data_IF_390771911072
#
_entry.id   IF_390771911072
#
_cell.length_a   1.000
_cell.length_b   1.000
_cell.length_c   1.000
_cell.angle_alpha   90.00
_cell.angle_beta   90.00
_cell.angle_gamma   90.00
#
_symmetry.space_group_name_H-M   'P 1'
#
loop_
_entity.id
_entity.type
_entity.pdbx_description
1 polymer ?
#
# COMPACT_ATOMS: atom_id res chain seq x y z
N UNK A 1 -4.39 8.55 -3.88
CA UNK A 1 -5.40 9.55 -4.98
C UNK A 1 -4.99 9.53 -5.89
N UNK A 2 -3.49 10.73 -6.03
CA UNK A 2 -3.45 11.04 -7.10
C UNK A 2 -2.59 10.06 -8.17
N UNK A 3 -1.98 8.63 -7.90
CA UNK A 3 -1.95 7.64 -8.83
C UNK A 3 -3.51 7.35 -9.49
N UNK A 4 -4.48 7.32 -8.66
CA UNK A 4 -5.54 6.87 -8.90
C UNK A 4 -6.77 7.42 -9.61
N UNK A 5 -6.95 8.98 -9.68
CA UNK A 5 -7.62 9.72 -9.87
C UNK A 5 -7.22 11.46 -9.89
N UNK A 6 -5.82 11.20 -10.76
CA UNK A 6 -5.24 12.48 -11.23
C UNK A 6 -5.76 13.41 -12.11
N UNK A 7 -6.43 12.76 -13.07
CA UNK A 7 -7.98 13.14 -13.72
C UNK A 7 -8.51 14.24 -12.86
N UNK A 8 -9.00 14.00 -11.74
CA UNK A 8 -9.92 14.79 -11.12
C UNK A 8 -9.52 15.74 -9.82
N UNK A 9 -8.44 16.16 -10.11
CA UNK A 9 -7.61 16.58 -9.14
C UNK A 9 -6.91 18.22 -9.67
N UNK A 10 -6.96 19.11 -9.19
CA UNK A 10 -6.17 20.64 -10.02
C UNK A 10 -4.48 20.22 -9.81
N UNK A 11 -4.06 20.47 -10.83
CA UNK A 11 -2.58 20.14 -10.79
C UNK A 11 -1.26 21.02 -9.88
N UNK A 12 -2.19 22.41 -9.59
CA UNK A 12 -1.23 23.18 -8.74
C UNK A 12 -1.50 22.54 -7.28
N UNK A 13 -2.35 21.99 -7.22
CA UNK A 13 -2.91 21.45 -5.45
C UNK A 13 -2.21 20.58 -5.49
N UNK A 14 -1.62 19.60 -6.39
CA UNK A 14 -1.23 18.57 -6.03
C UNK A 14 0.29 18.82 -5.72
N UNK A 15 0.91 19.79 -6.64
CA UNK A 15 1.81 20.19 -6.80
C UNK A 15 2.37 21.05 -5.82
N UNK A 16 1.43 21.68 -4.86
CA UNK A 16 1.83 22.64 -3.99
C UNK A 16 1.80 21.54 -2.42
N UNK A 17 0.74 20.66 -2.51
CA UNK A 17 0.61 19.26 -1.43
C UNK A 17 1.73 18.25 -1.47
N UNK A 18 2.94 18.63 -2.49
CA UNK A 18 3.85 17.95 -2.69
C UNK A 18 5.08 18.67 -2.31
N UNK A 19 5.25 19.91 -2.14
CA UNK A 19 6.03 20.64 -1.68
C UNK A 19 5.93 21.10 -0.06
N UNK A 20 4.67 21.10 -0.01
CA UNK A 20 4.35 21.03 1.37
C UNK A 20 4.69 20.01 2.23
N UNK A 21 4.60 19.30 1.62
CA UNK A 21 5.20 17.34 2.48
C UNK A 21 7.13 17.56 2.45
N UNK A 22 7.36 18.10 1.45
CA UNK A 22 9.03 17.93 1.13
C UNK A 22 9.67 18.92 1.86
N UNK A 23 8.56 19.89 2.69
CA UNK A 23 9.15 21.31 2.96
C UNK A 23 9.04 20.51 4.75
N UNK A 24 8.70 19.79 5.33
CA UNK A 24 8.64 18.87 6.45
C UNK A 24 9.55 18.19 6.40
N UNK A 25 10.20 17.74 5.59
CA UNK A 25 11.23 16.63 4.89
C UNK A 25 12.40 16.93 6.19
N UNK A 26 12.78 15.96 7.09
CA UNK A 26 13.69 16.15 8.26
C UNK A 26 15.21 15.90 7.42
N UNK A 27 16.28 16.48 8.13
CA UNK A 27 17.55 16.25 8.17
C UNK A 27 18.08 14.60 7.49
N UNK A 28 17.64 13.72 8.45
CA UNK A 28 17.91 12.31 7.92
C UNK A 28 16.91 11.61 7.12
N UNK A 29 16.31 11.88 6.27
CA UNK A 29 15.46 12.09 5.34
C UNK A 29 13.84 11.57 5.31
N UNK A 30 13.45 11.73 6.82
CA UNK A 30 12.08 11.60 7.34
C UNK A 30 11.11 11.81 6.94
N UNK A 31 10.36 11.99 5.97
CA UNK A 31 9.20 12.51 5.81
C UNK A 31 7.82 12.37 6.68
N UNK A 32 7.51 13.67 6.53
CA UNK A 32 6.03 13.42 7.28
C UNK A 32 4.79 12.85 7.00
N UNK A 33 4.65 12.22 7.89
CA UNK A 33 3.18 11.03 7.90
C UNK A 33 2.35 11.79 7.19
N UNK A 34 2.10 13.01 8.15
CA UNK A 34 1.05 14.41 7.74
C UNK A 34 1.18 15.75 8.21
N UNK A 35 0.98 16.69 7.45
CA UNK A 35 0.47 18.21 7.73
C UNK A 35 -0.32 18.67 8.42
N UNK A 36 -0.87 18.93 9.26
CA UNK A 36 -1.95 19.52 10.59
C UNK A 36 -2.62 20.79 9.67
N UNK A 37 -3.41 21.67 10.13
CA UNK A 37 -3.89 22.74 9.31
C UNK A 37 -3.17 24.08 9.42
N UNK A 38 -2.49 23.83 10.43
CA UNK A 38 -1.07 25.10 10.83
C UNK A 38 -0.34 25.01 10.43
N UNK A 39 -0.06 23.72 9.18
CA UNK A 39 1.23 23.55 8.93
C UNK A 39 1.85 22.42 9.37
N UNK A 40 1.91 22.24 10.52
CA UNK A 40 3.09 21.66 11.56
C UNK A 40 2.92 20.05 11.03
N UNK A 41 4.33 20.11 10.96
CA UNK A 41 4.54 18.35 10.42
C UNK A 41 5.04 17.71 11.46
N UNK A 42 3.71 16.09 11.77
CA UNK A 42 3.78 14.95 11.95
C UNK A 42 4.64 13.37 11.59
N UNK A 43 5.40 12.72 12.30
CA UNK A 43 6.18 12.53 11.25
C UNK A 43 5.84 10.74 11.81
N UNK A 44 4.94 10.50 12.96
CA UNK A 44 4.50 9.54 13.09
C UNK A 44 2.88 9.27 13.19
N UNK A 45 2.19 8.03 13.08
CA UNK A 45 0.82 7.71 13.07
C UNK A 45 0.18 8.21 14.19
N UNK A 46 -1.04 8.08 14.62
CA UNK A 46 -1.81 7.80 15.62
C UNK A 46 -2.23 9.57 15.83
N UNK A 47 -2.53 9.80 17.22
CA UNK A 47 -2.75 10.94 17.70
C UNK A 47 -1.70 11.95 17.80
N UNK A 48 -1.78 13.32 17.95
CA UNK A 48 -0.46 14.00 18.19
C UNK A 48 -0.37 13.99 19.35
N UNK A 49 -0.79 13.35 20.44
CA UNK A 49 -0.68 13.48 22.05
C UNK A 49 -0.40 11.77 22.44
N UNK A 50 -0.35 10.82 21.18
CA UNK A 50 -0.23 9.39 21.52
C UNK A 50 0.65 8.66 20.34
N UNK A 51 1.51 9.27 19.66
CA UNK A 51 1.93 8.47 18.73
C UNK A 51 2.16 6.90 18.33
N UNK A 52 2.24 6.18 17.80
CA UNK A 52 2.38 4.85 17.52
C UNK A 52 3.90 4.22 17.23
N UNK A 53 4.36 5.07 17.83
CA UNK A 53 5.89 4.63 18.16
C UNK A 53 6.80 5.52 16.81
N UNK A 54 7.89 5.17 16.09
CA UNK A 54 8.61 5.62 15.34
C UNK A 54 7.79 6.03 14.21
N UNK A 55 8.46 7.04 12.99
CA UNK A 55 7.64 7.08 11.70
C UNK A 55 7.25 6.03 10.95
N UNK A 56 6.13 5.74 10.45
CA UNK A 56 5.37 4.54 9.89
C UNK A 56 6.37 4.36 8.83
N UNK A 57 6.75 2.85 8.26
CA UNK A 57 8.03 2.81 6.90
C UNK A 57 7.23 2.90 5.69
N UNK A 58 6.33 3.27 5.23
CA UNK A 58 5.98 3.90 3.77
C UNK A 58 5.54 4.77 3.78
N UNK A 59 5.73 5.94 4.39
CA UNK A 59 5.72 7.35 4.27
C UNK A 59 6.67 7.81 2.71
N UNK A 60 8.26 7.50 2.90
CA UNK A 60 8.78 7.82 1.97
C UNK A 60 8.95 6.85 0.58
N UNK A 61 8.67 5.57 0.26
CA UNK A 61 7.45 5.08 -0.40
C UNK A 61 6.28 5.76 -1.42
N UNK A 62 5.26 6.26 -0.52
CA UNK A 62 4.11 7.25 -0.98
C UNK A 62 4.84 8.65 -1.53
N UNK A 63 5.76 9.26 -0.83
CA UNK A 63 6.16 10.16 -1.47
C UNK A 63 6.69 10.48 -2.52
N UNK A 64 7.79 9.01 -2.82
CA UNK A 64 8.36 9.04 -4.52
C UNK A 64 7.18 8.61 -5.42
N UNK A 65 5.91 7.80 -5.02
CA UNK A 65 4.75 7.44 -5.99
C UNK A 65 4.13 9.08 -6.05
N UNK A 66 4.19 9.49 -5.00
CA UNK A 66 3.35 10.72 -5.46
C UNK A 66 3.69 11.90 -6.34
N UNK A 67 5.12 11.92 -6.15
CA UNK A 67 5.90 12.75 -6.96
C UNK A 67 6.41 11.65 -8.53
N UNK A 68 6.29 10.68 -8.73
CA UNK A 68 6.58 9.80 -9.80
C UNK A 68 5.02 9.69 -10.98
N UNK A 69 3.85 9.78 -9.96
CA UNK A 69 2.53 9.79 -10.74
C UNK A 69 2.50 11.32 -10.88
N UNK A 70 2.59 12.45 -10.22
CA UNK A 70 2.28 13.52 -10.98
C UNK A 70 3.40 13.87 -12.12
N UNK A 71 4.52 13.61 -11.91
CA UNK A 71 5.83 13.85 -13.29
C UNK A 71 5.25 13.16 -14.27
N UNK A 72 4.48 11.55 -13.98
CA UNK A 72 3.95 11.16 -15.45
C UNK A 72 3.00 11.28 -16.05
N UNK A 73 1.84 12.53 -15.24
CA UNK A 73 0.70 13.13 -15.69
C UNK A 73 1.01 14.07 -16.04
N UNK A 74 1.77 14.71 -15.62
CA UNK A 74 2.01 16.34 -16.35
C UNK A 74 3.09 16.46 -17.36
N UNK A 75 4.18 15.80 -17.18
CA UNK A 75 5.62 15.78 -18.16
C UNK A 75 6.76 16.16 -17.38
N UNK A 76 6.72 17.20 -16.05
CA UNK A 76 7.17 17.94 -15.36
C UNK A 76 8.54 17.71 -14.99
N UNK A 77 9.15 17.27 -15.99
CA UNK A 77 10.80 16.16 -15.30
C UNK A 77 12.23 17.40 -14.59
N UNK A 78 11.55 18.78 -14.55
CA UNK A 78 12.24 19.45 -13.80
C UNK A 78 12.21 19.80 -12.53
N UNK A 79 10.74 19.44 -12.38
CA UNK A 79 10.43 19.83 -11.01
C UNK A 79 10.92 18.32 -9.93
N UNK A 80 11.00 16.88 -10.77
CA UNK A 80 12.02 15.77 -10.46
C UNK A 80 13.04 16.24 -10.07
N UNK A 81 13.86 16.91 -11.17
CA UNK A 81 15.02 17.27 -10.72
C UNK A 81 15.10 18.17 -9.55
N UNK A 82 14.58 19.54 -9.18
CA UNK A 82 14.47 19.97 -8.12
C UNK A 82 13.88 19.31 -7.12
N UNK A 83 13.36 18.35 -7.03
CA UNK A 83 12.98 17.78 -5.67
C UNK A 83 13.82 16.23 -5.94
N UNK A 84 14.72 15.36 -6.75
CA UNK A 84 15.07 14.21 -6.72
C UNK A 84 16.20 14.27 -5.40
N UNK A 85 16.91 15.09 -4.93
CA UNK A 85 17.64 14.75 -3.80
C UNK A 85 17.16 14.19 -2.89
N UNK A 86 15.64 15.02 -2.12
CA UNK A 86 14.78 14.77 -1.31
C UNK A 86 14.37 13.35 -1.36
N UNK A 87 14.26 12.94 -2.16
CA UNK A 87 13.30 11.70 -2.33
C UNK A 87 14.43 10.47 -2.56
N UNK A 88 15.59 11.09 -2.92
CA UNK A 88 16.74 9.65 -2.28
C UNK A 88 17.14 9.39 -1.28
N UNK A 89 16.92 10.76 -0.30
CA UNK A 89 17.31 10.65 1.31
C UNK A 89 15.72 10.26 1.81
N UNK A 90 14.95 9.93 1.19
CA UNK A 90 13.31 9.87 1.76
C UNK A 90 13.41 8.09 1.59
N UNK A 91 14.02 7.38 0.69
CA UNK A 91 14.35 5.68 0.69
C UNK A 91 15.26 5.38 1.55
N UNK A 92 16.54 6.55 1.70
CA UNK A 92 17.38 5.95 2.55
C UNK A 92 17.07 6.37 3.61
N UNK A 93 16.12 6.92 4.33
CA UNK A 93 15.33 6.79 5.83
C UNK A 93 15.21 5.43 5.96
N UNK A 94 14.48 4.87 4.94
CA UNK A 94 13.57 3.14 5.06
C UNK A 94 14.44 2.03 5.77
N UNK A 95 14.34 1.61 7.21
CA UNK A 95 15.19 0.50 7.34
C UNK A 95 14.99 -0.55 6.37
N UNK A 96 16.19 -1.39 6.40
CA UNK A 96 16.05 -2.54 5.44
C UNK A 96 17.09 -3.62 6.13
N UNK A 97 16.49 -4.85 5.65
CA UNK A 97 17.61 -5.99 5.95
C UNK A 97 18.34 -6.01 5.41
N UNK A 98 19.27 -6.77 5.38
CA UNK A 98 20.75 -7.52 4.84
C UNK A 98 20.47 -7.59 3.05
N UNK A 99 18.97 -8.54 3.23
CA UNK A 99 18.34 -8.88 1.89
C UNK A 99 17.63 -7.98 1.28
N UNK A 100 17.53 -6.22 1.69
CA UNK A 100 17.05 -5.30 1.50
C UNK A 100 15.45 -5.24 1.77
N UNK A 101 14.76 -5.98 2.28
CA UNK A 101 13.53 -6.15 2.47
C UNK A 101 13.12 -5.05 3.73
N UNK A 102 12.37 -4.46 3.99
CA UNK A 102 12.04 -3.57 4.54
C UNK A 102 11.74 -3.97 5.94
N UNK A 103 12.16 -3.68 6.82
CA UNK A 103 12.12 -4.38 8.57
C UNK A 103 11.95 -2.90 9.35
N UNK A 104 11.46 -3.71 10.49
CA UNK A 104 10.52 -3.11 11.32
C UNK A 104 11.52 -3.89 12.32
N UNK A 105 12.07 -3.34 13.95
CA UNK A 105 13.18 -4.22 15.05
C UNK A 105 12.06 -4.86 15.75
N UNK A 106 12.15 -6.14 16.64
CA UNK A 106 11.17 -6.38 16.89
C UNK A 106 10.98 -5.92 18.52
N UNK A 107 11.84 -5.24 18.81
CA UNK A 107 12.22 -4.44 20.49
C UNK A 107 11.74 -3.12 20.35
N UNK A 108 11.60 -2.62 19.17
CA UNK A 108 10.52 -1.35 18.66
C UNK A 108 9.83 -1.36 18.08
N UNK A 109 8.33 -2.04 17.98
CA UNK A 109 7.75 -1.98 17.07
C UNK A 109 6.62 -0.49 16.86
N UNK A 110 6.32 -0.05 15.62
CA UNK A 110 5.72 0.68 15.10
C UNK A 110 5.00 0.31 14.04
N UNK A 111 4.33 1.66 13.48
CA UNK A 111 3.23 1.36 12.32
C UNK A 111 4.24 0.65 11.10
N UNK A 112 3.90 -0.23 10.40
CA UNK A 112 4.67 -0.97 9.45
C UNK A 112 3.95 -0.31 8.27
N UNK A 113 2.68 0.20 8.00
CA UNK A 113 1.86 0.69 7.02
C UNK A 113 0.88 1.75 7.36
N UNK A 114 0.24 2.82 6.53
CA UNK A 114 -1.13 3.66 7.22
C UNK A 114 -2.60 2.61 7.27
N UNK A 115 -2.19 1.54 6.41
CA UNK A 115 -3.76 0.98 6.24
C UNK A 115 -3.93 -0.75 7.55
N UNK A 116 -2.36 -0.73 8.23
CA UNK A 116 -2.30 -1.25 9.66
C UNK A 116 -1.36 -0.61 10.77
N UNK A 117 -1.92 0.70 10.42
CA UNK A 117 -0.60 1.58 11.65
C UNK A 117 -1.23 1.30 12.69
N UNK A 118 -1.94 0.26 13.10
CA UNK A 118 -2.37 0.11 14.79
C UNK A 118 -1.39 -1.70 14.85
N UNK A 119 -1.33 -2.16 13.68
CA UNK A 119 -0.99 -3.68 14.33
C UNK A 119 0.73 -4.00 14.21
N UNK A 120 1.40 -4.60 14.88
CA UNK A 120 2.95 -5.00 14.98
C UNK A 120 3.49 -6.00 14.69
N UNK A 121 3.42 -5.84 12.98
CA UNK A 121 3.96 -6.50 12.17
C UNK A 121 5.94 -5.84 12.57
N UNK A 122 6.64 -7.42 12.79
CA UNK A 122 8.00 -6.87 12.88
C UNK A 122 8.98 -7.70 11.90
N UNK A 123 9.80 -7.85 12.45
CA UNK A 123 11.16 -8.73 11.33
C UNK A 123 10.63 -7.50 9.89
N UNK A 124 11.07 -8.83 9.05
CA UNK A 124 11.12 -8.08 7.50
C UNK A 124 9.36 -8.30 6.97
N UNK A 125 9.09 -7.24 6.11
CA UNK A 125 7.74 -6.97 6.01
C UNK A 125 7.14 -7.23 4.42
N UNK A 126 5.90 -8.06 4.47
CA UNK A 126 5.64 -7.73 2.84
C UNK A 126 5.54 -6.80 1.99
N UNK A 127 4.07 -6.17 2.84
CA UNK A 127 3.52 -4.82 1.99
C UNK A 127 4.15 -3.46 1.97
N UNK A 128 5.04 -3.52 2.89
CA UNK A 128 6.28 -2.32 2.66
C UNK A 128 7.10 -2.51 2.04
N UNK A 129 7.86 -4.24 1.82
CA UNK A 129 8.71 -4.40 1.09
C UNK A 129 8.20 -4.44 -0.28
N UNK A 130 6.97 -4.36 -0.61
CA UNK A 130 6.66 -4.15 -2.16
C UNK A 130 6.16 -2.60 -2.59
N UNK A 131 5.88 -2.06 -1.41
CA UNK A 131 5.87 -0.14 -2.18
C UNK A 131 7.13 0.62 -2.14
N UNK A 132 8.28 -0.31 -1.24
CA UNK A 132 9.25 0.18 -1.45
C UNK A 132 10.43 -0.18 -2.79
N UNK A 133 10.06 -1.35 -3.15
CA UNK A 133 10.07 -2.35 -4.98
C UNK A 133 9.52 -0.99 -5.60
N UNK A 134 8.62 -0.55 -5.73
CA UNK A 134 7.46 0.11 -6.44
C UNK A 134 8.30 1.26 -6.42
N UNK A 135 8.07 2.09 -5.75
CA UNK A 135 9.20 3.76 -5.73
C UNK A 135 10.65 3.77 -6.33
N UNK A 136 11.22 2.55 -5.78
CA UNK A 136 12.48 2.13 -6.39
C UNK A 136 12.84 1.83 -7.53
N UNK A 137 11.76 1.20 -8.35
CA UNK A 137 11.47 1.17 -9.89
C UNK A 137 10.78 2.92 -10.20
N UNK A 138 9.49 3.01 -9.63
CA UNK A 138 9.64 5.04 -10.25
C UNK A 138 10.82 5.68 -10.46
N UNK A 139 11.70 5.53 -9.13
CA UNK A 139 12.77 6.55 -9.03
C UNK A 139 13.74 5.97 -10.20
N UNK A 140 14.40 4.69 -10.69
CA UNK A 140 15.07 4.33 -11.51
C UNK A 140 14.69 4.84 -12.68
N UNK A 141 13.00 4.91 -12.96
CA UNK A 141 12.85 5.49 -14.54
C UNK A 141 12.65 6.54 -14.70
N UNK A 142 12.76 7.81 -13.07
CA UNK A 142 12.87 9.08 -13.64
C UNK A 142 14.17 9.21 -13.60
N UNK A 143 15.27 9.04 -13.14
CA UNK A 143 16.47 8.94 -12.97
C UNK A 143 17.00 8.56 -14.52
N UNK A 144 16.50 7.50 -15.01
CA UNK A 144 16.96 7.38 -16.30
C UNK A 144 16.37 8.31 -17.18
N UNK A 145 14.97 8.96 -17.51
CA UNK A 145 14.13 10.20 -18.08
C UNK A 145 15.44 10.82 -17.65
N UNK A 146 16.14 11.71 -16.65
CA UNK A 146 16.70 12.73 -15.94
C UNK A 146 17.99 12.62 -16.89
N UNK A 147 18.78 11.64 -17.21
CA UNK A 147 19.92 11.49 -17.84
C UNK A 147 21.03 11.28 -16.52
N UNK A 148 20.51 10.58 -15.46
CA UNK A 148 21.20 9.91 -14.40
C UNK A 148 21.35 8.34 -14.45
N UNK A 149 21.81 7.77 -15.42
CA UNK A 149 22.19 6.99 -15.13
C UNK A 149 22.78 5.71 -13.85
N UNK A 150 23.63 6.10 -13.30
CA UNK A 150 24.04 6.09 -11.69
C UNK A 150 22.90 5.60 -10.81
N UNK A 151 22.00 6.71 -10.46
CA UNK A 151 21.01 6.90 -9.54
C UNK A 151 20.10 5.78 -10.13
N UNK A 152 19.88 5.88 -11.55
CA UNK A 152 18.84 4.64 -12.34
C UNK A 152 19.23 3.53 -11.90
N UNK A 153 20.55 2.97 -12.01
CA UNK A 153 21.05 1.70 -11.29
C UNK A 153 21.21 1.17 -10.01
N UNK A 154 21.25 1.95 -9.39
CA UNK A 154 21.19 1.77 -7.53
C UNK A 154 19.98 1.83 -7.36
N UNK A 155 18.89 2.60 -7.65
CA UNK A 155 17.12 2.03 -7.35
C UNK A 155 16.70 0.77 -8.24
N UNK A 156 17.59 0.76 -9.72
CA UNK A 156 16.80 -0.33 -10.10
C UNK A 156 17.81 -2.18 -9.18
N UNK A 157 18.68 -2.16 -8.88
CA UNK A 157 19.13 -2.82 -8.09
C UNK A 157 18.89 -2.66 -6.70
N UNK A 158 18.09 -1.72 -5.90
CA UNK A 158 16.98 -2.26 -4.69
C UNK A 158 15.90 -2.65 -4.89
N UNK A 159 15.36 -2.36 -6.16
CA UNK A 159 13.92 -2.98 -6.13
C UNK A 159 14.30 -4.54 -6.94
N UNK A 160 15.39 -4.96 -7.50
CA UNK A 160 15.93 -6.37 -8.23
C UNK A 160 16.42 -7.13 -6.75
N UNK A 161 16.66 -6.94 -5.48
CA UNK A 161 16.86 -6.87 -4.12
C UNK A 161 15.73 -7.72 -3.63
N UNK A 162 14.45 -6.81 -3.74
CA UNK A 162 13.58 -7.64 -2.67
C UNK A 162 12.87 -8.60 -3.85
N UNK A 163 13.18 -8.30 -5.06
CA UNK A 163 12.24 -9.32 -6.27
C UNK A 163 13.11 -10.64 -6.33
N UNK A 164 14.34 -10.95 -5.76
CA UNK A 164 15.08 -11.89 -5.04
C UNK A 164 14.24 -12.54 -4.06
N UNK A 165 14.32 -11.89 -2.68
CA UNK A 165 14.58 -12.27 -1.29
C UNK A 165 13.24 -12.16 -0.87
N UNK A 166 11.89 -11.35 -1.10
CA UNK A 166 10.97 -11.40 -0.65
C UNK A 166 10.19 -12.78 -0.43
N UNK A 167 10.91 -13.98 -1.48
CA UNK A 167 10.66 -15.06 -1.41
C UNK A 167 10.53 -15.72 0.14
N UNK A 168 11.44 -15.20 1.21
CA UNK A 168 11.86 -15.63 2.32
C UNK A 168 10.40 -15.23 3.28
N UNK A 169 9.27 -14.65 2.84
CA UNK A 169 8.34 -14.31 3.36
C UNK A 169 6.74 -15.70 2.71
N UNK A 170 7.54 -16.39 2.21
CA UNK A 170 6.21 -17.27 1.51
C UNK A 170 6.06 -18.72 2.42
N UNK A 171 5.12 -18.69 2.60
CA UNK A 171 4.16 -19.40 3.13
C UNK A 171 3.74 -21.18 1.92
N UNK A 172 4.75 -21.80 2.30
CA UNK A 172 4.64 -22.83 0.99
C UNK A 172 3.56 -24.12 1.10
N UNK A 173 3.03 -24.44 2.23
CA UNK A 173 1.92 -24.87 2.55
C UNK A 173 0.17 -23.93 2.69
N UNK A 174 0.57 -22.53 2.93
CA UNK A 174 -0.63 -21.84 2.95
C UNK A 174 -0.69 -21.42 1.29
N UNK A 175 0.25 -21.51 0.38
CA UNK A 175 0.39 -20.51 -0.63
C UNK A 175 0.22 -19.17 -1.00
N UNK A 176 0.89 -18.53 -0.16
CA UNK A 176 0.41 -16.66 0.33
C UNK A 176 1.86 -16.60 0.95
N UNK A 177 1.92 -15.31 0.70
CA UNK A 177 3.15 -14.12 1.59
C UNK A 177 2.47 -14.47 3.07
N UNK A 178 3.04 -14.38 3.75
CA UNK A 178 3.27 -13.91 4.95
C UNK A 178 3.63 -12.32 5.08
N UNK A 179 2.65 -11.89 6.48
CA UNK A 179 2.76 -10.24 6.58
C UNK A 179 4.54 -9.66 6.92
N UNK A 180 4.91 -10.38 7.64
CA UNK A 180 6.20 -9.91 8.22
C UNK A 180 6.66 -11.52 8.91
N UNK A 181 8.09 -11.35 9.17
CA UNK A 181 8.85 -12.69 9.46
C UNK A 181 8.98 -13.14 11.10
N UNK A 182 8.79 -11.83 11.75
CA UNK A 182 8.66 -12.30 13.06
C UNK A 182 7.44 -12.17 13.95
N UNK A 183 6.95 -10.78 14.40
CA UNK A 183 5.41 -10.54 14.66
C UNK A 183 4.36 -10.90 14.09
N UNK A 184 3.26 -11.30 13.84
CA UNK A 184 2.28 -10.95 13.10
C UNK A 184 2.62 -11.99 11.60
N UNK A 185 3.10 -12.95 11.89
CA UNK A 185 3.31 -14.17 10.75
C UNK A 185 1.82 -15.11 10.41
N UNK A 186 0.69 -14.02 9.57
CA UNK A 186 -0.01 -14.51 9.19
C UNK A 186 -0.01 -14.14 7.80
N UNK A 187 -1.13 -15.23 7.14
CA UNK A 187 -1.46 -14.12 5.72
C UNK A 187 -1.60 -13.34 5.05
N UNK A 188 -1.49 -12.32 4.77
CA UNK A 188 -1.91 -11.02 4.44
C UNK A 188 -2.58 -11.27 2.98
N UNK A 189 -3.79 -11.08 3.45
CA UNK A 189 -4.74 -10.48 1.97
C UNK A 189 -4.58 -9.68 0.89
N UNK A 190 -4.06 -8.45 1.52
CA UNK A 190 -3.97 -7.48 0.79
C UNK A 190 -2.38 -7.33 0.50
N UNK A 191 -1.53 -7.66 0.91
CA UNK A 191 -0.16 -7.73 0.27
C UNK A 191 -0.14 -8.74 -0.90
N UNK A 192 -0.26 -9.77 -0.81
CA UNK A 192 -0.93 -10.63 -1.52
C UNK A 192 -1.33 -10.34 -2.79
N UNK A 193 -2.53 -9.63 -2.66
CA UNK A 193 -3.28 -8.99 -3.74
C UNK A 193 -2.55 -8.24 -4.46
N UNK A 194 -1.71 -6.97 -3.75
CA UNK A 194 -1.01 -5.91 -3.98
C UNK A 194 -0.05 -6.60 -4.82
N UNK A 195 0.78 -8.06 -4.49
CA UNK A 195 1.67 -7.98 -5.26
C UNK A 195 1.44 -8.76 -6.62
N UNK A 196 0.21 -8.92 -6.72
CA UNK A 196 -0.19 -9.38 -8.32
C UNK A 196 -0.91 -8.45 -8.25
N UNK A 197 -1.45 -7.45 -8.35
CA UNK A 197 -1.61 -5.62 -9.05
C UNK A 197 -0.65 -5.27 -9.47
N UNK A 198 0.45 -5.04 -8.51
CA UNK A 198 1.57 -4.05 -8.64
C UNK A 198 2.79 -4.77 -9.69
N UNK A 199 2.47 -5.87 -9.92
CA UNK A 199 3.12 -6.49 -11.29
C UNK A 199 4.67 -7.65 -10.57
N UNK A 200 4.42 -8.08 -9.49
CA UNK A 200 5.84 -8.56 -9.03
C UNK A 200 5.84 -10.19 -9.61
N UNK A 201 6.95 -10.23 -9.76
CA UNK A 201 7.57 -11.43 -10.81
C UNK A 201 6.87 -12.79 -9.70
N UNK A 202 6.05 -13.31 -9.75
CA UNK A 202 5.80 -14.32 -8.46
C UNK A 202 5.95 -15.76 -9.51
N UNK A 203 5.71 -15.85 -10.60
CA UNK A 203 6.13 -16.91 -11.36
C UNK A 203 4.54 -17.82 -11.08
N UNK A 204 5.03 -19.39 -10.62
CA UNK A 204 3.84 -19.59 -9.81
C UNK A 204 3.42 -20.04 -8.98
N UNK A 205 3.88 -18.82 -8.20
CA UNK A 205 3.36 -18.35 -7.01
C UNK A 205 1.91 -17.85 -7.13
N UNK A 206 2.08 -16.90 -8.57
CA UNK A 206 0.44 -16.45 -8.48
C UNK A 206 -0.47 -17.44 -8.63
N UNK A 207 -0.64 -18.42 -9.59
CA UNK A 207 -1.70 -19.02 -9.62
C UNK A 207 -2.09 -19.69 -7.88
N UNK A 208 -1.04 -19.94 -7.18
CA UNK A 208 -1.46 -20.28 -5.52
C UNK A 208 -2.48 -19.06 -5.41
N UNK A 209 -1.67 -17.85 -5.13
CA UNK A 209 -2.47 -16.88 -4.30
C UNK A 209 -3.78 -16.59 -5.23
N UNK A 210 -4.13 -16.68 -6.66
CA UNK A 210 -5.23 -16.74 -6.80
C UNK A 210 -6.29 -17.25 -6.64
N UNK A 211 -5.86 -18.79 -6.62
CA UNK A 211 -6.49 -19.94 -6.17
C UNK A 211 -6.94 -19.58 -4.71
N UNK A 212 -6.03 -19.25 -3.59
CA UNK A 212 -6.46 -19.08 -2.54
C UNK A 212 -7.40 -18.12 -2.36
N UNK A 213 -7.24 -16.70 -2.87
CA UNK A 213 -8.24 -15.32 -2.88
C UNK A 213 -9.64 -16.32 -3.73
N UNK A 214 -9.85 -17.01 -4.64
CA UNK A 214 -11.11 -17.80 -4.87
C UNK A 214 -11.70 -19.10 -3.89
N UNK A 215 -11.08 -19.14 -3.51
CA UNK A 215 -11.37 -20.27 -2.13
C UNK A 215 -11.78 -19.62 -0.84
N UNK A 216 -11.81 -18.72 -0.59
CA UNK A 216 -11.84 -17.97 0.67
C UNK A 216 -12.56 -16.95 0.73
N UNK A 217 -13.28 -16.77 -0.74
CA UNK A 217 -13.96 -15.18 -0.97
C UNK A 217 -14.81 -15.16 -0.19
N UNK A 218 -15.58 -16.11 0.22
CA UNK A 218 -16.86 -15.37 1.98
C UNK A 218 -16.07 -15.65 3.13
N UNK A 219 -14.76 -15.92 3.22
CA UNK A 219 -14.21 -15.59 4.55
C UNK A 219 -13.24 -14.80 4.35
N UNK A 220 -13.36 -13.44 2.84
CA UNK A 220 -12.21 -12.11 3.09
C UNK A 220 -13.24 -11.35 2.27
N UNK A 221 -14.44 -11.36 1.66
CA UNK A 221 -15.07 -10.32 1.20
C UNK A 221 -16.63 -10.16 2.00
N UNK A 222 -17.51 -9.25 2.52
CA UNK A 222 -18.46 -8.76 2.50
C UNK A 222 -18.56 -7.15 2.28
N UNK A 223 -20.02 -7.28 1.62
CA UNK A 223 -20.44 -6.12 0.84
C UNK A 223 -19.39 -5.60 -0.15
N UNK A 224 -18.63 -6.61 -0.90
CA UNK A 224 -17.11 -6.36 -1.81
C UNK A 224 -16.34 -5.53 -0.70
N UNK A 225 -16.19 -5.47 -0.02
CA UNK A 225 -14.99 -4.71 1.07
C UNK A 225 -14.03 -5.99 1.35
N UNK A 226 -13.11 -6.17 1.68
CA UNK A 226 -11.72 -6.81 2.04
C UNK A 226 -11.30 -6.97 3.42
N UNK A 227 -11.24 -8.44 3.86
CA UNK A 227 -10.09 -8.03 5.26
C UNK A 227 -8.59 -7.63 5.24
N UNK A 228 -7.81 -7.62 5.51
CA UNK A 228 -6.35 -8.10 5.78
C UNK A 228 -6.09 -9.89 6.13
N UNK A 229 -6.93 -10.56 6.59
CA UNK A 229 -7.07 -12.33 7.35
C UNK A 229 -7.99 -12.75 7.26
N UNK A 230 -8.22 -14.03 6.41
CA UNK A 230 -9.84 -14.61 6.29
C UNK A 230 -10.26 -14.58 7.60
N UNK A 231 -11.68 -14.51 7.80
CA UNK A 231 -12.33 -14.89 8.94
C UNK A 231 -12.14 -16.12 9.53
N UNK A 232 -12.62 -16.33 10.65
CA UNK A 232 -12.69 -15.53 11.62
C UNK A 232 -11.15 -15.05 12.20
N UNK A 233 -10.13 -15.11 11.85
CA UNK A 233 -8.82 -14.43 12.15
C UNK A 233 -8.62 -13.48 12.38
N UNK A 234 -7.74 -12.98 13.22
CA UNK A 234 -7.32 -11.48 14.13
C UNK A 234 -6.01 -11.55 13.90
N UNK A 235 -5.00 -10.12 14.58
CA UNK A 235 -4.03 -10.07 14.35
C UNK A 235 -3.50 -10.65 15.88
N UNK A 236 -2.32 -11.56 15.41
CA UNK A 236 -1.72 -12.03 17.00
C UNK A 236 -1.34 -10.66 17.94
N UNK A 237 -1.14 -9.90 17.36
CA UNK A 237 -0.32 -8.18 17.90
C UNK A 237 -0.66 -7.18 17.23
N UNK A 238 -0.94 -6.10 18.34
CA UNK A 238 -1.49 -4.51 17.97
C UNK A 238 -0.61 -3.69 18.77
N UNK A 239 -0.15 -2.85 18.32
CA UNK A 239 0.26 -1.69 18.91
C UNK A 239 -0.81 -0.91 19.94
N UNK A 240 -1.58 -1.12 19.88
CA UNK A 240 -3.18 -0.43 20.57
C UNK A 240 -3.98 -1.80 20.73
N UNK A 241 -4.57 -1.67 22.10
CA UNK A 241 -6.46 -2.74 22.21
C UNK A 241 -7.01 -1.99 21.01
N UNK A 242 -7.29 -3.22 20.16
CA UNK A 242 -8.23 -3.01 19.15
C UNK A 242 -9.15 -4.45 19.56
N UNK A 243 -10.14 -4.34 19.27
CA UNK A 243 -11.32 -5.52 19.32
C UNK A 243 -11.41 -6.60 17.76
N UNK A 244 -11.04 -7.68 18.22
CA UNK A 244 -11.40 -8.64 16.95
C UNK A 244 -12.54 -8.10 16.27
N UNK A 245 -12.38 -8.17 14.90
CA UNK A 245 -13.18 -7.69 13.76
C UNK A 245 -13.77 -6.36 13.81
N UNK A 246 -13.28 -5.41 14.29
CA UNK A 246 -13.06 -4.17 14.52
C UNK A 246 -12.14 -3.64 13.48
N UNK A 247 -11.66 -2.46 12.89
CA UNK A 247 -11.03 -1.37 12.34
C UNK A 247 -9.90 -2.51 11.82
N UNK A 248 -8.71 -2.38 12.02
CA UNK A 248 -7.42 -2.84 11.18
C UNK A 248 -7.56 -4.45 11.96
N UNK A 249 -8.21 -4.57 12.87
CA UNK A 249 -7.71 -6.03 13.43
C UNK A 249 -9.47 -6.75 13.40
N UNK A 250 -9.88 -6.88 11.69
CA UNK A 250 -11.06 -7.75 11.19
C UNK A 250 -12.01 -6.66 10.74
N UNK A 251 -11.97 -5.80 10.40
CA UNK A 251 -13.02 -5.49 9.52
C UNK A 251 -13.04 -5.25 7.65
N UNK A 252 -13.65 -4.99 7.79
CA UNK A 252 -13.79 -5.38 5.76
C UNK A 252 -13.54 -3.76 5.30
N UNK A 253 -13.19 -3.64 4.42
CA UNK A 253 -12.29 -2.32 3.85
C UNK A 253 -12.12 -2.41 2.37
N UNK A 254 -12.94 -0.96 1.52
CA UNK A 254 -13.04 -0.60 0.45
C UNK A 254 -11.75 -0.56 -0.37
N UNK A 255 -10.70 -0.07 0.25
CA UNK A 255 -9.41 -0.11 -0.04
C UNK A 255 -8.97 -0.69 -1.39
N UNK A 256 -8.82 -2.25 -0.48
CA UNK A 256 -8.46 -3.63 -1.63
C UNK A 256 -9.01 -3.93 -2.24
N UNK A 257 -10.33 -3.82 -2.15
CA UNK A 257 -11.33 -4.36 -2.96
C UNK A 257 -11.15 -4.07 -4.74
N UNK A 258 -10.41 -3.35 -5.33
CA UNK A 258 -9.45 -3.15 -6.78
C UNK A 258 -8.30 -4.41 -7.01
N UNK A 259 -7.80 -4.23 -6.02
CA UNK A 259 -6.89 -5.08 -6.37
C UNK A 259 -7.28 -6.59 -5.92
N UNK A 260 -8.04 -6.97 -5.41
CA UNK A 260 -8.43 -8.73 -4.79
C UNK A 260 -9.12 -8.66 -6.64
N UNK A 261 -10.35 -7.54 -7.01
CA UNK A 261 -10.69 -7.82 -8.13
C UNK A 261 -10.24 -7.87 -9.37
N UNK A 262 -9.28 -6.99 -9.38
CA UNK A 262 -7.62 -7.25 -10.32
C UNK A 262 -7.16 -8.77 -10.80
N UNK A 263 -6.65 -8.93 -9.31
CA UNK A 263 -6.20 -10.61 -9.24
C UNK A 263 -7.57 -11.77 -9.44
N UNK A 264 -8.65 -11.18 -9.26
CA UNK A 264 -9.78 -12.56 -9.61
C UNK A 264 -9.56 -12.45 -11.48
N UNK A 265 -9.83 -11.36 -11.74
CA UNK A 265 -10.35 -10.76 -13.20
C UNK A 265 -9.80 -12.25 -14.15
N UNK A 266 -8.03 -12.46 -13.89
CA UNK A 266 -7.95 -13.38 -14.75
C UNK A 266 -7.87 -14.61 -14.86
N UNK A 267 -8.92 -15.33 -14.27
CA UNK A 267 -9.02 -16.50 -13.65
C UNK A 267 -10.51 -16.72 -13.09
N UNK A 268 -10.76 -16.29 -12.72
CA UNK A 268 -12.36 -16.40 -12.13
C UNK A 268 -13.38 -14.40 -11.73
N UNK A 269 -13.38 -14.46 -13.52
CA UNK A 269 -14.20 -12.76 -13.53
C UNK A 269 -15.32 -12.82 -12.91
N UNK A 270 -15.84 -13.94 -12.76
CA UNK A 270 -17.30 -13.55 -12.41
C UNK A 270 -17.07 -13.17 -11.07
N UNK A 271 -16.45 -13.84 -10.39
CA UNK A 271 -15.92 -13.61 -8.89
C UNK A 271 -15.68 -12.01 -8.93
N UNK A 272 -14.94 -11.56 -9.64
CA UNK A 272 -14.03 -10.29 -9.72
C UNK A 272 -15.55 -9.37 -10.05
N UNK A 273 -16.43 -9.29 -10.86
CA UNK A 273 -17.56 -9.02 -11.37
C UNK A 273 -18.52 -8.98 -10.07
N UNK A 274 -18.43 -9.86 -9.42
CA UNK A 274 -19.69 -9.86 -8.01
C UNK A 274 -19.30 -9.20 -6.86
N UNK A 275 -17.76 -9.04 -6.68
CA UNK A 275 -17.42 -8.27 -5.59
C UNK A 275 -17.22 -7.02 -6.13
N UNK A 276 -17.47 -6.25 -7.68
CA UNK A 276 -17.72 -4.59 -8.03
C UNK A 276 -19.02 -4.81 -7.86
N UNK A 277 -19.99 -5.59 -7.86
CA UNK A 277 -21.36 -5.10 -8.13
C UNK A 277 -21.87 -5.09 -6.54
N UNK A 278 -21.11 -5.98 -5.54
CA UNK A 278 -21.40 -5.23 -4.50
C UNK A 278 -20.91 -4.29 -3.97
N UNK A 279 -20.17 -4.10 -3.78
CA UNK A 279 -19.04 -2.76 -3.42
C UNK A 279 -19.60 -1.18 -3.80
N UNK A 280 -19.98 -1.22 -5.69
CA UNK A 280 -21.01 -0.61 -5.95
C UNK A 280 -22.19 -0.45 -5.26
N UNK A 281 -23.19 -1.36 -5.44
CA UNK A 281 -24.31 -1.42 -4.25
C UNK A 281 -24.50 -1.15 -2.71
N UNK A 282 -23.14 -1.38 -2.30
CA UNK A 282 -23.40 -1.11 -1.11
C UNK A 282 -22.94 0.24 -0.73
N UNK A 283 -22.23 1.32 -1.47
CA UNK A 283 -21.63 2.67 -1.64
C UNK A 283 -22.85 3.11 -2.33
N UNK A 284 -23.64 2.97 -3.02
CA UNK A 284 -25.28 3.51 -3.63
C UNK A 284 -26.08 3.70 -2.26
N UNK A 285 -26.26 2.81 -1.32
CA UNK A 285 -27.04 2.41 -0.62
C UNK A 285 -26.81 3.06 0.73
N UNK A 286 -25.07 3.06 0.98
CA UNK A 286 -24.90 3.26 2.85
C UNK A 286 -23.88 4.59 2.93
N UNK A 287 -23.36 4.98 1.38
CA UNK A 287 -21.89 5.80 0.96
C UNK A 287 -20.38 5.14 1.78
N UNK A 288 -19.35 5.56 1.57
CA UNK A 288 -18.16 4.88 1.72
C UNK A 288 -17.47 5.47 2.95
N UNK A 289 -17.49 3.86 3.25
CA UNK A 289 -16.86 4.26 4.52
C UNK A 289 -15.12 3.81 4.90
N UNK A 290 -14.45 4.44 5.89
CA UNK A 290 -13.21 3.21 6.30
C UNK A 290 -12.98 1.95 6.02
N UNK A 291 -13.59 1.50 6.71
CA UNK A 291 -13.88 0.05 7.23
C UNK A 291 -15.42 -0.09 7.98
N UNK A 292 -15.92 -1.66 7.67
CA UNK A 292 -16.91 -1.91 7.56
C UNK A 292 -17.48 -3.36 8.76
N UNK A 293 -18.01 -3.73 9.52
CA UNK A 293 -18.37 -5.12 9.36
C UNK A 293 -19.94 -5.16 10.01
N UNK A 294 -20.40 -6.37 10.64
CA UNK A 294 -21.93 -6.90 10.62
C UNK A 294 -22.59 -5.66 11.26
N UNK A 295 -22.18 -4.88 12.72
CA UNK A 295 -22.86 -4.06 13.36
C UNK A 295 -21.48 -2.99 13.67
N UNK A 296 -20.61 -2.62 12.31
CA UNK A 296 -19.61 -1.84 12.82
C UNK A 296 -19.24 -1.11 11.38
N UNK A 297 -19.33 0.49 11.15
CA UNK A 297 -18.77 1.11 10.32
C UNK A 297 -18.21 2.44 10.97
N UNK A 298 -16.99 2.79 10.03
CA UNK A 298 -16.27 3.71 11.00
C UNK A 298 -15.78 4.55 9.76
N UNK A 299 -15.84 5.90 10.02
CA UNK A 299 -15.76 6.95 9.44
C UNK A 299 -16.23 6.88 7.62
N UNK A 300 -17.46 7.74 7.78
CA UNK A 300 -17.66 7.45 6.75
C UNK A 300 -17.58 8.86 5.53
N UNK A 301 -17.62 8.46 4.26
CA UNK A 301 -17.17 9.37 3.06
C UNK A 301 -15.47 8.98 3.15
N UNK A 302 -14.84 8.15 3.43
CA UNK A 302 -13.54 7.83 3.04
C UNK A 302 -13.00 7.57 1.57
N UNK A 303 -12.48 8.65 1.43
CA UNK A 303 -12.10 8.54 -0.24
C UNK A 303 -11.29 7.47 -0.70
N UNK A 304 -10.03 6.92 0.01
CA UNK A 304 -9.22 6.23 -0.29
C UNK A 304 -10.23 5.04 -0.60
N UNK A 305 -11.24 4.74 0.14
CA UNK A 305 -12.22 3.42 -0.22
C UNK A 305 -12.62 3.33 -1.50
N UNK A 306 -12.53 4.64 -2.17
CA UNK A 306 -13.44 5.14 -3.56
C UNK A 306 -12.45 4.68 -4.69
N UNK A 307 -11.44 5.50 -4.33
CA UNK A 307 -10.39 5.86 -5.25
C UNK A 307 -9.47 4.83 -5.62
N UNK A 308 -9.26 3.96 -4.63
CA UNK A 308 -8.22 2.50 -4.69
C UNK A 308 -9.23 1.57 -5.98
N UNK A 309 -10.33 1.28 -5.21
CA UNK A 309 -10.85 0.60 -6.72
C UNK A 309 -11.16 0.87 -7.84
N UNK A 310 -11.77 2.62 -8.36
CA UNK A 310 -11.47 3.13 -9.06
C UNK A 310 -10.44 2.87 -10.12
N UNK A 311 -8.61 3.45 -9.52
CA UNK A 311 -7.70 2.95 -9.87
C UNK A 311 -7.52 1.43 -10.96
N UNK A 312 -7.75 0.45 -9.70
CA UNK A 312 -7.79 -1.09 -10.24
C UNK A 312 -8.71 -1.31 -11.44
N UNK A 313 -9.95 -0.82 -11.58
CA UNK A 313 -10.66 -1.38 -12.13
C UNK A 313 -10.41 -0.33 -13.51
N UNK A 314 -10.01 1.47 -13.56
CA UNK A 314 -9.83 1.56 -14.86
C UNK A 314 -8.64 0.81 -15.44
N UNK A 315 -7.77 0.54 -14.29
CA UNK A 315 -6.59 -0.66 -14.98
C UNK A 315 -6.87 -1.82 -15.49
N UNK A 316 -7.96 -2.60 -15.16
CA UNK A 316 -8.59 -4.21 -15.23
C UNK A 316 -9.17 -3.61 -16.65
N UNK A 317 -9.81 -2.64 -16.65
CA UNK A 317 -10.36 -2.15 -18.14
C UNK A 317 -9.80 -2.37 -19.16
N UNK A 318 -8.69 -1.55 -19.13
CA UNK A 318 -7.37 -1.33 -20.08
C UNK A 318 -6.61 -2.64 -20.65
N UNK A 319 -6.30 -3.14 -19.35
CA UNK A 319 -5.59 -4.53 -19.32
C UNK A 319 -6.13 -5.63 -20.33
N UNK A 320 -7.37 -6.20 -20.13
CA UNK A 320 -8.37 -7.44 -20.35
C UNK A 320 -9.27 -6.58 -21.35
N UNK A 321 -9.28 -5.43 -21.69
CA UNK A 321 -10.28 -5.15 -22.71
C UNK A 321 -11.45 -5.20 -22.84
N UNK A 322 -12.15 -5.19 -21.65
CA UNK A 322 -13.63 -5.28 -21.41
C UNK A 322 -14.56 -4.86 -21.69
N UNK A 323 -14.86 -4.98 -23.02
CA UNK A 323 -16.08 -4.39 -23.97
C UNK A 323 -17.20 -4.00 -23.43
#
# INVERSE_FOLDING_TARGET
>A
MVENAFDLMPRDSVRLGILSLLAGQREDGCVPDRLQADGLAVYSAGPVGAPLGDPPTDNSQFMVKLVADYVRATGDLDFFRAVAGKLVRAMDFSSRSRDGLVTIDPARPHSPYGFTDTIAKTGELLFSSLLYREASRKLATLFEKAGDAARAGDFGARAGSIERNLGSLWDKKAGMFLAASVDCRQIDIWGNAYAVYAGFPLASKKKRILGFLARNYSRIIYRGQVRHLPEPESWEKTLIPITPGTYQNGAYWGTASGWVAFALTERWPDLAARLVRALITDYKRRGAYECINLNYEKLKDYVVSVVNPLGALRRTAAEYRMD
#
